data_IF_600802822882
#
_entry.id   IF_600802822882
#
_cell.length_a   1.000
_cell.length_b   1.000
_cell.length_c   1.000
_cell.angle_alpha   90.00
_cell.angle_beta   90.00
_cell.angle_gamma   90.00
#
_symmetry.space_group_name_H-M   'P 1'
#
loop_
_entity.id
_entity.type
_entity.pdbx_description
1 polymer ?
#
# COMPACT_ATOMS: atom_id res chain seq x y z
N UNK A 1 -21.65 -7.57 -4.25
CA UNK A 1 -21.39 -7.12 -5.83
C UNK A 1 -20.12 -7.83 -5.87
N UNK A 2 -19.75 -8.71 -6.32
CA UNK A 2 -18.32 -9.54 -6.79
C UNK A 2 -17.84 -8.39 -7.52
N UNK A 3 -16.04 -7.43 -6.99
CA UNK A 3 -15.83 -6.50 -7.83
C UNK A 3 -14.69 -6.69 -8.87
N UNK A 4 -14.71 -8.05 -9.39
CA UNK A 4 -13.98 -8.41 -10.39
C UNK A 4 -12.70 -7.58 -10.36
N UNK A 5 -12.04 -7.33 -9.01
CA UNK A 5 -10.99 -6.62 -8.79
C UNK A 5 -9.11 -7.62 -9.03
N UNK A 6 -8.28 -6.68 -9.77
CA UNK A 6 -6.98 -7.29 -9.47
C UNK A 6 -6.13 -6.63 -9.32
N UNK A 7 -5.61 -6.76 -8.29
CA UNK A 7 -4.40 -5.91 -7.88
C UNK A 7 -2.87 -6.45 -7.93
N UNK A 8 -2.00 -5.61 -8.73
CA UNK A 8 -0.98 -5.84 -9.04
C UNK A 8 0.28 -5.10 -7.94
N UNK A 9 1.53 -5.62 -7.01
CA UNK A 9 2.24 -4.83 -7.08
C UNK A 9 3.60 -4.98 -7.93
N UNK A 10 4.35 -3.32 -8.00
CA UNK A 10 4.89 -3.05 -9.28
C UNK A 10 6.34 -2.23 -8.90
N UNK A 11 7.67 -2.50 -8.87
CA UNK A 11 8.34 -2.08 -9.28
C UNK A 11 9.64 -1.74 -8.31
N UNK A 12 9.53 -2.51 -7.13
CA UNK A 12 10.30 -2.10 -5.98
C UNK A 12 11.72 -2.98 -6.43
N UNK A 13 11.86 -3.75 -7.54
CA UNK A 13 12.82 -4.81 -7.65
C UNK A 13 14.00 -4.39 -8.56
N UNK A 14 13.83 -2.82 -9.35
CA UNK A 14 14.05 -2.27 -10.45
C UNK A 14 14.93 -3.32 -11.33
N UNK A 15 13.87 -4.36 -11.95
CA UNK A 15 13.97 -5.81 -13.20
C UNK A 15 13.58 -4.91 -14.12
N UNK A 16 13.51 -3.54 -14.27
CA UNK A 16 13.01 -3.18 -15.67
C UNK A 16 11.60 -3.64 -16.29
N UNK A 17 10.58 -4.40 -15.35
CA UNK A 17 9.21 -4.34 -15.98
C UNK A 17 8.35 -3.52 -16.02
N UNK A 18 7.59 -3.36 -16.98
CA UNK A 18 7.05 -2.40 -17.41
C UNK A 18 5.44 -3.09 -17.72
N UNK A 19 4.45 -1.94 -17.14
CA UNK A 19 2.66 -2.07 -17.28
C UNK A 19 2.52 -2.76 -18.19
N UNK A 20 3.70 -2.56 -19.39
CA UNK A 20 2.94 -3.78 -20.91
C UNK A 20 3.40 -4.99 -20.64
N UNK A 21 3.95 -5.28 -19.80
CA UNK A 21 4.70 -7.08 -20.19
C UNK A 21 3.42 -7.30 -19.20
N UNK A 22 3.06 -7.12 -18.03
CA UNK A 22 1.37 -7.44 -17.30
C UNK A 22 0.47 -7.85 -18.27
N UNK A 23 -0.28 -9.28 -18.40
CA UNK A 23 -1.43 -10.21 -19.10
C UNK A 23 -2.67 -8.73 -18.29
N UNK A 24 -3.60 -7.80 -18.76
CA UNK A 24 -4.19 -7.12 -18.38
C UNK A 24 -5.93 -7.60 -18.98
N UNK A 25 -6.74 -8.15 -18.29
CA UNK A 25 -8.07 -8.92 -18.14
C UNK A 25 -9.10 -7.22 -18.48
N UNK A 26 -9.92 -6.98 -19.41
CA UNK A 26 -10.76 -6.41 -19.97
C UNK A 26 -12.22 -6.52 -18.61
N UNK A 27 -11.91 -7.40 -18.03
CA UNK A 27 -13.38 -7.49 -17.58
C UNK A 27 -13.19 -7.77 -16.07
N UNK A 28 -12.13 -7.52 -15.81
CA UNK A 28 -11.53 -6.77 -14.19
C UNK A 28 -11.51 -5.60 -14.25
N UNK A 29 -11.50 -4.86 -13.05
CA UNK A 29 -10.92 -3.60 -12.73
C UNK A 29 -9.74 -3.85 -12.18
N UNK A 30 -8.63 -3.10 -12.57
CA UNK A 30 -7.37 -3.69 -12.38
C UNK A 30 -6.25 -2.46 -12.38
N UNK A 31 -5.97 -2.63 -10.42
CA UNK A 31 -5.45 -1.88 -9.96
C UNK A 31 -3.47 -2.05 -10.17
N UNK A 32 -2.54 -0.98 -10.93
CA UNK A 32 -1.10 -1.65 -11.01
C UNK A 32 -1.22 -0.63 -9.12
N UNK A 33 -0.30 -1.32 -8.50
CA UNK A 33 0.74 -0.62 -7.05
C UNK A 33 1.79 -0.20 -7.21
N UNK A 34 2.47 0.94 -7.48
CA UNK A 34 4.02 1.46 -7.47
C UNK A 34 4.20 1.07 -6.04
N UNK A 35 5.51 0.32 -5.99
CA UNK A 35 6.37 0.16 -4.76
C UNK A 35 7.44 0.67 -4.51
N UNK A 36 8.05 1.47 -4.13
CA UNK A 36 7.36 2.27 -3.00
C UNK A 36 7.73 3.81 -2.84
N UNK A 37 6.42 4.07 -1.96
CA UNK A 37 6.88 5.72 -1.73
C UNK A 37 7.40 5.21 -0.06
N UNK A 38 8.43 5.92 0.20
CA UNK A 38 8.93 5.87 1.61
C UNK A 38 8.95 7.03 2.08
N UNK A 39 9.01 7.64 3.85
CA UNK A 39 9.23 8.54 4.20
C UNK A 39 10.72 9.08 4.29
N UNK A 40 11.88 8.40 3.63
CA UNK A 40 12.82 8.31 4.22
C UNK A 40 13.89 9.08 3.21
N UNK A 41 15.16 9.46 3.47
CA UNK A 41 16.02 10.06 2.47
C UNK A 41 16.48 9.26 1.10
N UNK A 42 16.50 9.82 0.59
CA UNK A 42 17.08 8.80 -0.74
C UNK A 42 18.53 8.32 -1.11
N UNK A 43 19.33 9.34 -0.26
CA UNK A 43 20.84 8.98 -0.34
C UNK A 43 21.07 8.79 0.90
N UNK A 44 22.36 7.05 0.69
CA UNK A 44 22.59 6.56 2.15
C UNK A 44 23.75 7.49 2.87
N UNK A 45 23.86 7.15 4.05
CA UNK A 45 22.59 6.78 4.92
C UNK A 45 20.81 7.25 5.11
N UNK A 46 20.08 5.98 4.53
CA UNK A 46 18.75 6.48 4.52
C UNK A 46 18.15 6.74 5.87
N UNK A 47 17.64 8.34 6.15
CA UNK A 47 16.61 8.46 7.85
C UNK A 47 15.30 8.55 7.37
N UNK A 48 14.91 8.83 8.40
CA UNK A 48 13.56 8.72 8.39
C UNK A 48 12.95 10.47 8.28
N UNK A 49 12.28 11.04 7.88
CA UNK A 49 11.37 12.44 6.78
C UNK A 49 10.38 13.31 7.76
N UNK A 50 10.01 12.34 8.67
CA UNK A 50 8.96 12.57 9.23
C UNK A 50 7.47 12.80 8.17
N UNK A 51 7.61 12.06 7.63
CA UNK A 51 6.42 11.85 6.53
C UNK A 51 6.52 12.64 5.40
N UNK A 52 7.60 12.96 5.00
CA UNK A 52 8.21 13.21 3.31
C UNK A 52 8.43 12.25 2.88
N UNK A 53 7.86 12.22 1.88
CA UNK A 53 7.78 10.47 1.14
C UNK A 53 8.62 11.25 -0.11
N UNK A 54 9.59 10.18 -0.36
CA UNK A 54 10.56 10.35 -1.45
C UNK A 54 10.36 8.76 -2.15
N UNK A 55 10.40 8.59 -3.69
CA UNK A 55 10.19 7.73 -4.88
C UNK A 55 11.16 6.28 -4.51
N UNK A 56 10.96 5.22 -4.37
CA UNK A 56 11.98 4.39 -4.37
C UNK A 56 11.66 3.04 -5.15
N UNK A 57 10.62 3.47 -6.23
CA UNK A 57 10.47 2.23 -7.06
C UNK A 57 11.01 3.04 -8.51
N UNK A 58 11.63 1.77 -9.51
CA UNK A 58 11.97 2.03 -11.00
C UNK A 58 11.24 3.17 -11.65
N UNK A 59 11.46 4.39 -11.24
CA UNK A 59 10.98 5.32 -11.96
C UNK A 59 11.31 6.20 -12.99
N UNK A 60 12.20 5.54 -13.88
CA UNK A 60 12.84 5.40 -15.54
C UNK A 60 11.65 4.51 -16.05
N UNK A 61 11.72 3.50 -15.63
CA UNK A 61 10.64 2.27 -16.36
C UNK A 61 9.57 2.55 -16.13
N UNK A 62 8.79 3.27 -14.66
CA UNK A 62 7.46 3.22 -14.44
C UNK A 62 7.06 4.68 -14.16
N UNK A 63 7.73 5.76 -15.64
CA UNK A 63 7.66 7.51 -15.20
C UNK A 63 6.11 7.45 -15.65
N UNK A 64 5.51 8.64 -15.24
CA UNK A 64 4.48 9.37 -15.32
C UNK A 64 3.74 9.45 -16.44
N UNK A 65 4.44 9.17 -17.85
CA UNK A 65 4.36 8.99 -19.48
C UNK A 65 3.80 7.86 -18.87
N UNK A 66 4.76 6.51 -18.50
CA UNK A 66 3.91 5.43 -18.68
C UNK A 66 3.04 4.95 -17.83
N UNK A 67 2.75 5.45 -17.06
CA UNK A 67 1.10 5.52 -15.97
C UNK A 67 0.34 5.88 -16.71
N UNK A 68 0.26 7.19 -17.60
CA UNK A 68 -0.87 7.81 -18.65
C UNK A 68 -1.25 6.78 -19.65
N UNK A 69 0.09 6.30 -20.44
CA UNK A 69 0.18 5.68 -21.22
C UNK A 69 -0.49 4.35 -21.13
N UNK A 70 -0.57 3.57 -20.30
CA UNK A 70 -1.09 2.25 -19.39
C UNK A 70 -3.16 2.43 -19.25
N UNK A 71 -3.15 3.54 -19.06
CA UNK A 71 -4.38 4.22 -18.44
C UNK A 71 -4.78 4.66 -19.37
N UNK A 72 -4.39 5.17 -20.74
CA UNK A 72 -5.22 5.87 -21.71
C UNK A 72 -5.37 4.21 -22.50
N UNK A 73 -4.65 3.72 -22.71
CA UNK A 73 -5.13 2.22 -23.37
C UNK A 73 -6.10 1.39 -22.91
N UNK A 74 -5.77 0.89 -21.51
CA UNK A 74 -6.98 0.58 -20.64
C UNK A 74 -8.10 1.21 -19.76
N UNK A 75 -9.17 1.29 -19.84
CA UNK A 75 -9.89 1.82 -19.18
C UNK A 75 -10.27 1.73 -18.14
N UNK A 76 -10.14 0.26 -17.92
CA UNK A 76 -10.17 -0.58 -16.69
C UNK A 76 -9.17 -0.12 -15.77
N UNK A 77 -7.80 0.27 -15.99
CA UNK A 77 -6.45 0.39 -15.03
C UNK A 77 -6.84 1.72 -14.21
N UNK A 78 -6.44 1.50 -13.25
CA UNK A 78 -6.22 2.26 -11.88
C UNK A 78 -4.29 2.58 -11.77
N UNK A 79 -4.06 3.05 -11.62
CA UNK A 79 -2.78 3.28 -10.64
C UNK A 79 -2.23 3.71 -9.44
N UNK A 80 -2.36 3.38 -8.39
CA UNK A 80 -1.76 3.91 -7.19
C UNK A 80 -0.57 3.54 -6.54
N UNK A 81 -0.18 4.23 -5.31
CA UNK A 81 1.34 4.17 -4.78
C UNK A 81 0.98 3.64 -3.41
N UNK A 82 1.89 2.81 -3.04
CA UNK A 82 1.82 1.87 -1.62
C UNK A 82 2.79 2.83 -0.76
N UNK A 83 2.80 3.03 0.39
CA UNK A 83 3.71 3.66 1.52
C UNK A 83 4.14 2.67 2.39
N UNK A 84 5.59 2.60 2.39
CA UNK A 84 6.31 1.66 3.38
C UNK A 84 7.15 0.78 2.91
N UNK A 85 6.62 -0.31 2.96
CA UNK A 85 7.56 -1.22 2.05
C UNK A 85 8.04 -1.91 3.51
N UNK A 86 8.96 -3.31 3.68
CA UNK A 86 9.70 -4.29 4.62
C UNK A 86 11.47 -3.03 4.90
N UNK A 87 12.15 -3.02 3.49
CA UNK A 87 13.33 -1.97 3.74
C UNK A 87 13.58 -0.88 2.81
N UNK A 88 14.58 0.04 3.37
CA UNK A 88 15.26 0.53 2.59
C UNK A 88 16.74 0.79 2.96
N UNK A 89 17.44 0.05 1.52
CA UNK A 89 18.87 -0.15 1.91
C UNK A 89 19.11 -1.34 2.17
N UNK A 90 20.14 -0.89 4.06
CA UNK A 90 20.19 -2.41 4.72
C UNK A 90 18.87 -2.37 5.94
N UNK A 91 18.27 -1.20 6.13
CA UNK A 91 17.58 -0.77 7.61
C UNK A 91 16.07 -1.29 6.84
N UNK A 92 15.32 -1.53 8.28
CA UNK A 92 13.41 -1.70 8.34
C UNK A 92 13.42 -0.21 7.77
N UNK A 93 12.28 -0.16 7.37
CA UNK A 93 11.19 1.07 7.52
C UNK A 93 10.65 1.53 8.32
N UNK A 94 11.44 1.64 9.17
CA UNK A 94 10.32 2.15 10.95
C UNK A 94 9.37 3.54 10.64
N UNK A 95 8.39 2.95 10.81
CA UNK A 95 7.38 4.42 10.86
C UNK A 95 7.51 5.26 12.48
N UNK A 96 7.75 5.87 12.09
CA UNK A 96 8.74 7.12 12.73
C UNK A 96 8.04 8.58 12.31
N UNK A 97 6.76 8.84 13.35
CA UNK A 97 6.54 10.34 12.99
C UNK A 97 6.94 11.36 13.99
N UNK A 98 7.15 12.23 14.36
CA UNK A 98 7.96 13.06 14.92
C UNK A 98 6.39 13.90 15.80
N UNK A 99 5.80 14.23 15.29
CA UNK A 99 4.28 13.97 15.42
C UNK A 99 3.04 14.05 14.69
N UNK A 100 1.55 13.85 15.33
CA UNK A 100 0.48 13.11 14.17
C UNK A 100 0.55 14.35 13.67
N UNK A 101 0.33 15.82 13.79
CA UNK A 101 0.69 16.47 12.89
C UNK A 101 1.58 16.89 12.14
N UNK A 102 2.32 17.19 12.19
CA UNK A 102 3.73 17.35 11.45
C UNK A 102 3.85 16.18 10.52
N UNK A 103 3.67 15.12 10.89
CA UNK A 103 3.72 13.86 9.96
C UNK A 103 2.96 13.80 9.26
N UNK A 104 1.71 14.09 9.60
CA UNK A 104 0.19 14.24 8.53
C UNK A 104 0.80 15.60 7.65
N UNK A 105 0.92 16.93 7.78
CA UNK A 105 0.93 17.71 7.21
C UNK A 105 2.23 17.57 6.16
N UNK A 106 3.44 16.77 6.38
CA UNK A 106 4.00 16.29 5.16
C UNK A 106 4.07 14.81 4.44
N UNK A 107 3.39 14.55 5.02
CA UNK A 107 2.51 13.39 4.17
C UNK A 107 1.42 13.56 3.05
N UNK A 108 0.65 14.56 3.61
CA UNK A 108 -0.21 15.14 2.98
C UNK A 108 0.20 16.01 1.35
N UNK A 109 0.92 16.83 1.76
CA UNK A 109 1.96 18.02 1.15
C UNK A 109 3.00 16.96 0.21
N UNK A 110 3.51 16.19 0.53
CA UNK A 110 4.75 15.53 -0.39
C UNK A 110 3.84 14.55 -1.36
N UNK A 111 2.73 13.74 -0.48
CA UNK A 111 2.15 12.58 -1.63
C UNK A 111 1.37 13.45 -2.52
N UNK A 112 0.63 14.42 -1.97
CA UNK A 112 -0.50 14.94 -3.06
C UNK A 112 0.80 15.36 -4.26
N UNK A 113 1.94 16.06 -4.50
CA UNK A 113 3.15 16.42 -5.57
C UNK A 113 3.47 15.47 -6.40
N UNK A 114 3.81 14.22 -6.07
CA UNK A 114 4.19 12.64 -6.35
C UNK A 114 2.42 12.15 -6.94
N UNK A 115 1.53 12.04 -6.39
CA UNK A 115 -0.27 11.69 -6.87
C UNK A 115 -0.56 12.50 -8.23
N UNK A 116 -0.20 13.88 -8.21
CA UNK A 116 -0.61 14.55 -8.98
C UNK A 116 0.24 14.34 -9.83
N UNK A 117 1.29 14.68 -10.18
CA UNK A 117 3.05 14.24 -11.09
C UNK A 117 2.79 12.94 -11.64
N UNK A 118 2.63 11.87 -11.32
CA UNK A 118 2.32 10.29 -11.68
C UNK A 118 0.95 10.41 -11.87
N UNK A 119 -0.08 11.15 -12.17
CA UNK A 119 -1.71 11.10 -12.51
C UNK A 119 -2.30 9.44 -11.63
N UNK A 120 -1.52 9.41 -10.75
CA UNK A 120 -2.12 7.84 -9.37
C UNK A 120 -3.78 8.14 -9.10
N UNK A 121 -4.48 7.09 -8.43
CA UNK A 121 -5.69 6.69 -8.49
C UNK A 121 -6.08 7.10 -6.80
N UNK A 122 -4.66 6.36 -6.32
CA UNK A 122 -4.78 5.71 -4.83
C UNK A 122 -3.32 5.75 -4.26
N UNK A 123 -3.65 5.26 -2.83
CA UNK A 123 -2.94 5.04 -2.05
C UNK A 123 -2.88 3.35 -1.04
N UNK A 124 -1.84 2.95 -1.45
CA UNK A 124 -1.47 1.80 -0.31
C UNK A 124 -0.51 1.82 1.10
N UNK A 125 -1.29 1.15 2.49
CA UNK A 125 -0.48 1.43 3.50
C UNK A 125 0.38 0.55 3.75
N UNK A 126 1.49 0.02 3.96
CA UNK A 126 2.22 -1.08 3.83
C UNK A 126 3.76 -1.04 4.89
N UNK A 127 3.60 -0.31 5.85
CA UNK A 127 4.22 -0.41 6.94
C UNK A 127 4.54 -1.91 7.51
N UNK A 128 5.48 -1.90 7.94
CA UNK A 128 5.38 -3.72 8.69
C UNK A 128 6.22 -3.60 9.97
N UNK A 129 7.24 -2.28 10.35
CA UNK A 129 7.97 -2.10 11.17
C UNK A 129 7.52 -0.46 12.30
N UNK A 130 6.78 -1.05 13.40
CA UNK A 130 6.90 -0.18 14.59
C UNK A 130 7.34 -0.20 15.98
N UNK A 131 8.71 -0.75 15.73
CA UNK A 131 9.02 -0.37 17.54
C UNK A 131 9.05 1.36 18.03
N UNK A 132 8.83 2.53 17.07
CA UNK A 132 8.94 3.60 17.44
C UNK A 132 7.86 4.32 17.44
N UNK A 133 6.53 3.91 17.19
CA UNK A 133 5.43 4.04 17.16
C UNK A 133 4.16 3.33 17.91
N UNK A 134 3.17 3.54 18.20
CA UNK A 134 1.90 2.87 19.23
C UNK A 134 0.80 2.70 18.28
N UNK A 135 -0.22 2.00 18.08
CA UNK A 135 -1.32 1.68 17.41
C UNK A 135 -1.95 2.92 17.02
N UNK A 136 -2.32 3.49 18.08
CA UNK A 136 -2.79 4.75 18.37
C UNK A 136 -2.48 6.12 17.14
N UNK A 137 -1.10 6.14 17.60
CA UNK A 137 -0.30 7.27 17.23
C UNK A 137 0.06 7.36 15.11
N UNK A 138 0.03 5.58 14.84
CA UNK A 138 -0.11 4.71 13.65
C UNK A 138 -1.65 5.38 12.49
N UNK A 139 -2.18 4.93 13.64
CA UNK A 139 -4.01 5.29 13.27
C UNK A 139 -4.16 6.33 12.96
N UNK A 140 -3.70 7.57 13.82
CA UNK A 140 -3.88 9.19 13.88
C UNK A 140 -3.47 9.49 12.81
N UNK A 141 -2.24 9.19 12.41
CA UNK A 141 -1.52 9.50 11.30
C UNK A 141 -1.80 9.25 10.03
N UNK A 142 -2.35 7.49 10.31
CA UNK A 142 -3.17 7.39 8.48
C UNK A 142 -3.89 7.41 8.69
N UNK A 143 -5.07 7.54 9.92
CA UNK A 143 -6.62 7.84 9.42
C UNK A 143 -6.47 9.06 8.79
N UNK A 144 -5.94 10.23 9.53
CA UNK A 144 -6.09 11.64 9.04
C UNK A 144 -5.58 12.18 7.77
N UNK A 145 -4.12 11.44 7.23
CA UNK A 145 -3.55 11.46 5.94
C UNK A 145 -4.97 11.18 4.72
N UNK A 146 -5.31 9.51 5.09
CA UNK A 146 -6.26 8.98 3.99
C UNK A 146 -7.50 10.02 4.51
N UNK A 147 -8.24 10.59 5.27
CA UNK A 147 -9.13 11.50 5.29
C UNK A 147 -8.77 12.61 4.40
N UNK A 148 -7.73 13.25 4.41
CA UNK A 148 -7.41 14.39 3.48
C UNK A 148 -6.97 14.76 2.36
N UNK A 149 -6.45 13.87 1.97
CA UNK A 149 -6.04 13.22 0.13
C UNK A 149 -7.37 12.89 0.01
N UNK A 150 -8.89 12.20 0.54
CA UNK A 150 -10.26 12.03 -0.04
C UNK A 150 -10.94 13.09 -0.19
N UNK A 151 -10.77 13.97 1.71
CA UNK A 151 -11.72 15.46 0.89
C UNK A 151 -11.00 16.33 -0.04
N UNK A 152 -9.53 16.20 -0.32
CA UNK A 152 -9.21 16.86 -1.31
C UNK A 152 -8.91 16.55 -3.30
N UNK A 153 -9.64 15.31 -2.98
CA UNK A 153 -10.31 14.71 -4.17
C UNK A 153 -8.96 14.39 -4.90
N UNK A 154 -7.63 14.28 -3.98
CA UNK A 154 -6.47 13.49 -4.60
C UNK A 154 -6.26 12.08 -4.63
N UNK A 155 -6.88 11.31 -3.95
CA UNK A 155 -7.17 9.96 -4.84
C UNK A 155 -8.69 9.51 -4.47
N UNK A 156 -9.06 9.09 -5.30
CA UNK A 156 -10.59 7.87 -5.40
C UNK A 156 -10.50 6.88 -4.14
N UNK A 157 -9.21 5.84 -4.07
CA UNK A 157 -9.55 5.15 -3.36
C UNK A 157 -8.50 4.96 -2.21
N UNK A 158 -8.44 4.20 -1.03
CA UNK A 158 -7.23 3.96 -0.19
C UNK A 158 -7.54 2.49 0.52
N UNK A 159 -6.19 1.73 0.41
CA UNK A 159 -6.34 0.35 0.63
C UNK A 159 -5.01 0.12 2.26
N UNK A 160 -5.04 -1.02 3.19
CA UNK A 160 -4.07 -1.31 3.79
C UNK A 160 -3.65 -2.60 3.23
N UNK A 161 -2.24 -2.94 3.71
CA UNK A 161 -1.66 -4.34 3.40
C UNK A 161 -1.30 -5.45 4.67
N UNK A 162 -1.81 -5.36 5.71
CA UNK A 162 -1.72 -6.02 6.57
C UNK A 162 -1.68 -7.66 6.60
N UNK A 163 -0.61 -8.18 7.35
CA UNK A 163 -0.35 -9.63 7.66
C UNK A 163 -0.33 -10.42 8.80
N UNK A 164 -0.45 -11.68 9.16
CA UNK A 164 -0.42 -12.60 10.41
C UNK A 164 0.81 -12.03 11.06
N UNK A 165 0.94 -11.17 11.17
CA UNK A 165 2.31 -10.66 12.36
C UNK A 165 1.26 -9.76 13.85
N UNK A 166 1.78 -10.34 14.83
CA UNK A 166 1.30 -9.50 16.36
C UNK A 166 1.46 -8.17 16.27
N UNK A 167 2.51 -7.45 16.04
CA UNK A 167 3.05 -5.80 16.12
C UNK A 167 2.14 -5.71 14.55
N UNK A 168 1.80 -6.09 13.31
CA UNK A 168 1.48 -5.68 12.38
C UNK A 168 -0.39 -5.22 13.11
N UNK A 169 -0.55 -6.60 13.00
CA UNK A 169 -2.52 -6.56 13.69
C UNK A 169 -2.70 -5.60 14.37
N UNK A 170 -1.50 -4.93 15.30
CA UNK A 170 -2.23 -4.24 16.76
C UNK A 170 -2.55 -3.12 15.88
N UNK A 171 -1.75 -3.06 15.01
CA UNK A 171 -1.53 -1.36 14.38
C UNK A 171 -2.86 -1.13 13.30
N UNK A 172 -2.48 -2.13 12.37
CA UNK A 172 -3.96 -2.11 11.13
C UNK A 172 -5.15 -2.23 11.65
N UNK A 173 -5.61 -3.19 12.93
CA UNK A 173 -7.02 -3.46 13.89
C UNK A 173 -7.10 -2.25 14.18
N UNK A 174 -6.16 -1.38 15.32
CA UNK A 174 -6.60 0.08 15.14
C UNK A 174 -7.04 1.07 14.54
N UNK A 175 -6.10 0.96 13.47
CA UNK A 175 -6.16 1.69 12.17
C UNK A 175 -7.84 1.67 11.65
N UNK A 176 -8.50 0.50 11.27
CA UNK A 176 -9.12 -0.42 10.67
C UNK A 176 -10.58 -0.15 11.90
N UNK A 177 -10.25 -0.01 13.17
CA UNK A 177 -11.45 0.50 14.01
C UNK A 177 -11.71 1.69 14.05
N UNK A 178 -10.97 2.20 13.84
CA UNK A 178 -11.17 3.64 14.02
C UNK A 178 -11.84 5.02 12.66
N UNK A 179 -11.05 4.12 11.35
CA UNK A 179 -10.45 4.76 9.99
C UNK A 179 -11.23 3.57 9.06
N UNK A 180 -11.86 2.48 9.28
CA UNK A 180 -12.03 1.61 8.09
C UNK A 180 -13.44 2.42 7.07
N UNK A 181 -14.16 3.11 7.74
CA UNK A 181 -15.15 3.83 7.28
C UNK A 181 -14.76 4.33 5.72
N UNK A 182 -12.96 5.28 5.67
CA UNK A 182 -12.75 5.73 4.54
C UNK A 182 -11.69 4.36 3.85
N UNK A 183 -11.16 3.28 4.32
CA UNK A 183 -10.86 2.50 3.21
C UNK A 183 -11.17 1.45 2.91
N UNK A 184 -10.95 1.39 1.71
CA UNK A 184 -11.84 0.90 0.19
C UNK A 184 -11.78 -0.82 0.22
N UNK A 185 -10.55 -1.08 0.44
CA UNK A 185 -9.95 -2.69 0.39
C UNK A 185 -8.56 -2.99 1.45
N UNK A 186 -8.56 -4.41 1.93
CA UNK A 186 -7.98 -4.58 2.71
C UNK A 186 -6.95 -5.70 1.66
N UNK A 187 -5.93 -5.37 1.25
CA UNK A 187 -4.86 -6.54 0.83
C UNK A 187 -3.72 -7.35 1.66
N UNK A 188 -5.03 -8.14 2.35
CA UNK A 188 -4.43 -8.88 3.50
C UNK A 188 -3.05 -9.72 2.83
N UNK A 189 -1.66 -10.12 3.32
CA UNK A 189 -1.17 -10.41 2.60
C UNK A 189 -0.95 -11.94 3.14
N UNK A 190 -2.05 -12.97 2.30
CA UNK A 190 -2.40 -14.14 2.59
C UNK A 190 -0.54 -14.77 2.28
N UNK A 191 0.52 -14.59 1.44
CA UNK A 191 1.74 -15.21 1.48
C UNK A 191 2.60 -15.25 3.01
N UNK A 192 2.23 -14.61 3.53
CA UNK A 192 2.85 -14.21 4.71
C UNK A 192 2.60 -15.68 5.87
N UNK A 193 1.57 -16.63 5.88
CA UNK A 193 1.66 -18.11 6.15
C UNK A 193 2.36 -18.76 5.67
N UNK A 194 2.58 -19.51 6.61
CA UNK A 194 3.56 -21.01 6.22
C UNK A 194 3.26 -21.76 5.12
N UNK A 195 4.47 -21.94 4.15
CA UNK A 195 3.90 -22.71 2.64
C UNK A 195 3.68 -23.63 2.68
N UNK A 196 3.37 -24.15 3.61
CA UNK A 196 2.37 -26.10 4.00
C UNK A 196 1.29 -25.49 4.24
N UNK A 197 0.74 -24.36 4.23
CA UNK A 197 -0.67 -24.22 4.36
C UNK A 197 -1.82 -24.56 3.29
N UNK A 198 -2.35 -25.99 3.66
CA UNK A 198 -3.71 -26.18 2.87
C UNK A 198 -4.61 -25.18 2.75
N UNK A 199 -5.29 -25.90 1.86
CA UNK A 199 -6.76 -25.08 0.89
C UNK A 199 -7.73 -25.00 2.43
N UNK A 200 -8.15 -25.98 3.35
CA UNK A 200 -9.01 -25.73 4.37
C UNK A 200 -8.27 -25.00 5.21
N UNK A 201 -7.09 -24.94 5.41
CA UNK A 201 -6.50 -23.76 6.68
C UNK A 201 -6.45 -22.07 6.07
N UNK A 202 -5.75 -22.18 4.34
CA UNK A 202 -6.35 -20.97 3.81
C UNK A 202 -7.71 -20.48 3.85
N UNK A 203 -8.47 -21.56 3.74
CA UNK A 203 -10.41 -20.75 4.08
C UNK A 203 -10.50 -20.75 5.61
N UNK A 204 -9.87 -21.20 6.52
CA UNK A 204 -9.81 -20.84 7.73
C UNK A 204 -8.94 -19.51 8.19
N UNK A 205 -8.27 -18.97 7.46
CA UNK A 205 -7.19 -17.67 7.94
C UNK A 205 -8.18 -16.82 7.01
N UNK A 206 -8.65 -16.94 5.64
CA UNK A 206 -9.12 -15.90 5.25
C UNK A 206 -10.93 -15.69 6.04
N UNK A 207 -11.27 -16.72 6.46
CA UNK A 207 -12.95 -16.06 7.24
C UNK A 207 -11.87 -15.13 8.90
N UNK A 208 -11.19 -15.62 9.37
CA UNK A 208 -10.22 -14.95 10.54
C UNK A 208 -9.86 -13.59 10.10
N UNK A 209 -9.62 -13.13 9.07
CA UNK A 209 -9.13 -11.86 8.28
C UNK A 209 -10.28 -11.12 8.01
N UNK A 210 -10.79 -12.15 7.52
CA UNK A 210 -12.52 -11.07 6.72
C UNK A 210 -13.34 -10.76 8.75
N UNK A 211 -13.33 -11.67 9.66
CA UNK A 211 -13.80 -10.84 10.53
C UNK A 211 -12.99 -9.92 11.33
N UNK A 212 -11.86 -9.92 11.27
CA UNK A 212 -10.73 -9.18 11.64
C UNK A 212 -11.42 -7.58 11.21
N UNK A 213 -11.50 -7.59 10.05
CA UNK A 213 -11.72 -6.28 9.04
C UNK A 213 -12.76 -6.29 8.30
N UNK A 214 -14.05 -6.69 9.38
CA UNK A 214 -15.51 -6.68 9.23
C UNK A 214 -16.13 -5.30 8.65
N UNK A 215 -17.18 -5.84 7.53
CA UNK A 215 -17.77 -4.80 6.91
C UNK A 215 -17.00 -4.37 6.04
N UNK A 216 -15.22 -4.92 5.29
CA UNK A 216 -14.58 -4.60 4.53
C UNK A 216 -14.44 -5.73 3.53
N UNK A 217 -13.74 -4.96 2.36
CA UNK A 217 -13.10 -5.98 1.33
C UNK A 217 -11.43 -6.49 1.54
N UNK A 218 -11.77 -7.40 2.16
CA UNK A 218 -10.78 -8.30 2.45
C UNK A 218 -10.46 -9.16 1.34
N UNK A 219 -9.07 -8.94 -0.04
CA UNK A 219 -8.62 -9.48 -1.09
C UNK A 219 -8.01 -10.71 -0.95
N UNK A 220 -8.03 -11.91 -1.20
CA UNK A 220 -6.91 -12.92 -0.70
C UNK A 220 -5.70 -12.32 -2.34
N UNK A 221 -4.26 -13.25 -1.79
CA UNK A 221 -3.24 -12.76 -2.36
C UNK A 221 -2.18 -13.79 -2.38
N UNK A 222 -1.23 -14.03 -3.31
CA UNK A 222 -0.19 -14.87 -3.06
C UNK A 222 0.98 -14.04 -3.63
N UNK A 223 2.45 -14.92 -3.76
CA UNK A 223 2.88 -13.74 -4.99
C UNK A 223 4.03 -15.53 -5.27
N UNK A 224 4.48 -14.63 -6.16
CA UNK A 224 5.03 -15.39 -7.53
C UNK A 224 6.58 -15.83 -6.96
N UNK A 225 7.14 -15.22 -6.06
CA UNK A 225 8.83 -15.70 -6.18
C UNK A 225 8.78 -16.75 -5.50
N UNK A 226 7.85 -17.67 -5.13
CA UNK A 226 8.17 -19.18 -4.52
C UNK A 226 8.30 -19.26 -2.81
N UNK A 227 7.88 -18.04 -2.28
CA UNK A 227 7.48 -17.94 -1.23
C UNK A 227 6.02 -18.39 -0.44
N UNK A 228 5.70 -19.14 0.07
CA UNK A 228 4.00 -19.45 0.52
C UNK A 228 3.93 -20.35 -0.31
#
# INVERSE_FOLDING_TARGET
ANSNLFREYIGAEFTGVKFSDLPINANAQFDFILSFTIDYTTSSPHSPTNGKFNIFWDSETLSPNAVQAIKSKHKNVRVALSLGGDSVGKGNVQFMPSSVSSWVDNAVSSLTNIIQQYHLDGIDIDYEHFDYSDPNTFSECIGQLITQLKKKNIVSFASIAPFDNEQVQSHYSALWNKYGHIIDYVNFQFYAYDNSTTVSQFIQYFNTQASRYSGGKVLTSFVTEGSG
#
